data_IF_528135489231
#
_entry.id   IF_528135489231
#
_cell.length_a   1.000
_cell.length_b   1.000
_cell.length_c   1.000
_cell.angle_alpha   90.00
_cell.angle_beta   90.00
_cell.angle_gamma   90.00
#
_symmetry.space_group_name_H-M   'P 1'
#
loop_
_entity.id
_entity.type
_entity.pdbx_description
1 polymer ?
#
# COMPACT_ATOMS: atom_id res chain seq x y z
N UNK A 1 -8.59 -4.16 4.55
CA UNK A 1 -8.98 -4.27 5.19
C UNK A 1 -8.31 -4.71 6.46
N UNK A 2 -8.62 -4.45 7.29
CA UNK A 2 -7.88 -4.69 8.82
C UNK A 2 -7.71 -6.44 9.15
N UNK A 3 -7.16 -6.74 9.69
CA UNK A 3 -6.44 -8.19 10.06
C UNK A 3 -7.44 -8.55 10.68
N UNK A 4 -8.15 -9.00 11.23
CA UNK A 4 -9.30 -9.29 12.10
C UNK A 4 -10.50 -9.73 11.35
N UNK A 5 -10.62 -8.84 10.33
CA UNK A 5 -11.39 -8.78 8.81
C UNK A 5 -12.64 -7.77 9.22
N UNK A 6 -12.66 -7.07 9.94
CA UNK A 6 -13.68 -5.86 10.46
C UNK A 6 -13.82 -4.82 10.01
N UNK A 7 -12.88 -4.09 9.38
CA UNK A 7 -12.64 -3.16 9.03
C UNK A 7 -12.15 -2.99 7.48
N UNK A 8 -12.77 -2.22 6.55
CA UNK A 8 -12.63 -1.80 5.21
C UNK A 8 -12.00 -0.44 5.17
N UNK A 9 -10.85 -0.57 4.61
CA UNK A 9 -10.19 0.94 4.45
C UNK A 9 -9.92 1.16 3.07
N UNK A 10 -10.49 2.33 2.79
CA UNK A 10 -10.00 2.22 1.50
C UNK A 10 -10.51 4.11 1.18
N UNK A 11 -10.09 5.02 -0.26
CA UNK A 11 -10.46 6.42 -0.05
C UNK A 11 -11.20 6.73 -1.37
N UNK A 12 -12.15 7.99 -1.63
CA UNK A 12 -12.72 8.36 -1.92
C UNK A 12 -12.83 9.64 -2.30
N UNK A 13 -13.15 10.29 -3.39
CA UNK A 13 -14.03 11.73 -3.56
C UNK A 13 -15.21 11.68 -3.47
N UNK A 14 -16.12 11.44 -2.25
CA UNK A 14 -17.29 11.85 -2.03
C UNK A 14 -17.26 13.01 -1.25
N UNK A 15 -18.70 13.48 -2.05
CA UNK A 15 -19.09 14.64 -0.71
C UNK A 15 -18.70 14.74 0.45
N UNK A 16 -18.35 15.63 0.99
CA UNK A 16 -18.58 15.81 2.44
C UNK A 16 -16.65 15.35 3.24
N UNK A 17 -16.01 15.11 2.11
CA UNK A 17 -14.61 14.83 2.34
C UNK A 17 -13.44 16.30 3.02
N UNK A 18 -12.41 16.15 3.12
CA UNK A 18 -11.78 17.26 3.78
C UNK A 18 -10.37 17.74 2.37
N UNK A 19 -10.80 16.80 1.56
CA UNK A 19 -9.54 17.04 0.48
C UNK A 19 -9.90 16.88 -0.83
N UNK A 20 -8.96 16.52 -1.83
CA UNK A 20 -9.98 15.82 -3.34
C UNK A 20 -9.90 14.60 -3.08
N UNK A 21 -9.19 13.57 -2.23
CA UNK A 21 -9.78 12.31 -1.98
C UNK A 21 -8.85 12.18 -0.75
N UNK A 22 -9.97 11.24 -0.07
CA UNK A 22 -10.15 10.53 1.98
C UNK A 22 -9.50 9.35 1.92
N UNK A 23 -8.81 9.09 3.05
CA UNK A 23 -9.08 7.91 3.23
C UNK A 23 -10.78 7.53 4.57
N UNK A 24 -11.37 6.73 4.22
CA UNK A 24 -12.29 6.47 4.76
C UNK A 24 -12.37 5.15 5.63
N UNK A 25 -12.93 4.21 6.69
CA UNK A 25 -13.02 3.36 7.03
C UNK A 25 -14.79 2.89 6.97
N UNK A 26 -14.90 1.39 6.97
CA UNK A 26 -16.44 0.56 7.01
C UNK A 26 -16.08 -0.04 8.03
N UNK A 27 -16.85 -0.35 8.62
CA UNK A 27 -17.12 -1.55 9.79
C UNK A 27 -17.88 -2.65 9.27
N UNK A 28 -17.26 -3.96 9.26
CA UNK A 28 -17.79 -5.17 8.90
C UNK A 28 -19.56 -5.67 9.87
N UNK A 29 -20.81 -5.52 8.98
CA UNK A 29 -21.79 -5.84 10.03
C UNK A 29 -22.18 -6.85 9.94
N UNK A 30 -22.20 -8.40 10.65
CA UNK A 30 -22.50 -9.47 11.07
C UNK A 30 -24.08 -9.09 10.47
N UNK A 31 -24.90 -9.76 9.80
CA UNK A 31 -26.33 -9.28 9.43
C UNK A 31 -27.15 -10.89 9.69
N UNK A 32 -26.14 -12.12 10.34
CA UNK A 32 -27.22 -13.24 10.61
C UNK A 32 -27.47 -14.09 9.61
N UNK A 33 -28.31 -14.66 9.19
CA UNK A 33 -28.20 -15.54 8.45
C UNK A 33 -27.82 -15.09 6.60
N UNK A 34 -27.87 -13.94 6.34
CA UNK A 34 -27.80 -13.58 5.07
C UNK A 34 -26.27 -12.98 4.70
N UNK A 35 -25.72 -13.14 5.62
CA UNK A 35 -24.28 -13.32 5.49
C UNK A 35 -23.46 -11.48 6.29
N UNK A 36 -22.08 -11.04 5.91
CA UNK A 36 -22.21 -9.60 6.71
C UNK A 36 -22.02 -8.94 5.54
N UNK A 37 -22.07 -7.44 5.64
CA UNK A 37 -22.79 -6.27 4.90
C UNK A 37 -21.18 -5.50 5.68
N UNK A 38 -21.33 -4.45 5.05
CA UNK A 38 -20.19 -3.09 4.85
C UNK A 38 -21.37 -1.96 5.67
N UNK A 39 -20.76 -1.23 6.97
CA UNK A 39 -21.49 -0.12 7.67
C UNK A 39 -21.17 1.16 6.96
N UNK A 40 -21.85 1.96 7.09
CA UNK A 40 -21.67 3.33 6.15
C UNK A 40 -20.59 4.13 6.78
N UNK A 41 -19.93 4.18 5.48
CA UNK A 41 -18.16 4.97 5.17
C UNK A 41 -18.38 6.11 6.22
N UNK A 42 -17.37 6.11 6.99
CA UNK A 42 -16.88 7.37 8.12
C UNK A 42 -15.14 7.68 7.89
N UNK A 43 -15.50 8.96 7.55
CA UNK A 43 -14.11 9.51 7.41
C UNK A 43 -13.16 9.53 8.24
N UNK A 44 -11.78 9.42 8.05
CA UNK A 44 -10.83 9.06 9.34
C UNK A 44 -10.75 10.73 9.92
N UNK A 45 -10.46 11.73 9.18
CA UNK A 45 -10.90 13.08 9.90
C UNK A 45 -9.75 13.92 9.53
N UNK A 46 -8.98 14.65 10.25
CA UNK A 46 -7.68 15.62 9.84
C UNK A 46 -6.50 15.23 10.53
N UNK A 47 -6.66 14.42 11.57
CA UNK A 47 -5.82 13.43 11.45
C UNK A 47 -5.01 12.95 10.27
N UNK A 48 -5.89 12.02 9.32
CA UNK A 48 -5.37 11.14 8.50
C UNK A 48 -5.93 12.13 7.23
N UNK A 49 -6.58 12.76 7.23
CA UNK A 49 -6.77 13.17 5.51
C UNK A 49 -6.13 14.74 5.95
N UNK A 50 -5.96 15.17 4.52
CA UNK A 50 -5.73 16.96 4.20
C UNK A 50 -6.93 17.31 3.20
N UNK A 51 -5.92 18.70 3.40
CA UNK A 51 -6.85 19.40 1.79
C UNK A 51 -6.63 18.60 0.69
N UNK A 52 -5.35 18.05 0.50
CA UNK A 52 -4.43 17.14 -0.65
C UNK A 52 -5.59 15.93 -1.24
N UNK A 53 -4.46 15.08 -1.66
CA UNK A 53 -4.98 13.47 -2.25
C UNK A 53 -4.65 12.57 -0.74
N UNK A 54 -4.98 11.57 -0.41
CA UNK A 54 -5.23 10.51 0.45
C UNK A 54 -5.68 9.47 -0.55
N UNK A 55 -4.79 8.94 -1.21
CA UNK A 55 -5.17 7.57 -1.86
C UNK A 55 -4.33 6.12 -2.04
N UNK A 56 -4.87 4.82 -1.87
CA UNK A 56 -4.61 3.78 -1.21
C UNK A 56 -4.97 3.29 0.19
N UNK A 57 -5.06 2.33 0.69
CA UNK A 57 -4.85 1.95 1.89
C UNK A 57 -4.71 0.39 1.49
N UNK A 58 -3.70 0.20 2.28
CA UNK A 58 -2.85 -0.99 2.39
C UNK A 58 -2.39 -1.38 4.10
N UNK A 59 -2.86 -2.61 4.30
CA UNK A 59 -3.08 -2.72 5.60
C UNK A 59 -1.74 -4.10 6.06
N UNK A 60 -1.30 -4.02 7.10
CA UNK A 60 -0.06 -5.54 7.36
C UNK A 60 -0.52 -6.08 8.62
N UNK A 61 -0.97 -7.08 8.10
CA UNK A 61 -1.09 -8.90 8.95
C UNK A 61 -0.38 -8.54 9.82
N UNK A 62 -0.64 -8.75 11.29
CA UNK A 62 0.22 -9.27 12.40
C UNK A 62 0.79 -8.08 13.23
N UNK A 63 -0.27 -6.97 13.87
CA UNK A 63 -0.10 -6.05 14.75
C UNK A 63 0.66 -4.26 14.35
N UNK A 64 0.32 -4.26 12.74
CA UNK A 64 0.68 -3.55 11.54
C UNK A 64 -0.25 -2.26 11.10
N UNK A 65 0.30 -1.29 11.23
CA UNK A 65 -0.40 -0.20 10.60
C UNK A 65 -1.27 -0.12 9.34
N UNK A 66 -2.10 0.33 9.27
CA UNK A 66 -2.84 0.81 7.94
C UNK A 66 -1.46 2.39 7.33
N UNK A 67 -1.23 1.87 6.22
CA UNK A 67 -0.16 2.38 5.09
C UNK A 67 -1.27 2.92 4.02
N UNK A 68 -1.06 4.53 3.77
CA UNK A 68 -1.42 4.91 2.02
C UNK A 68 -0.73 5.93 1.85
N UNK A 69 -0.93 6.15 0.42
CA UNK A 69 -0.16 6.99 -0.01
C UNK A 69 -1.01 8.62 0.03
N UNK A 70 -0.07 9.26 0.57
CA UNK A 70 -0.38 11.08 0.18
C UNK A 70 0.34 11.47 -0.42
N UNK A 71 -0.08 12.62 -1.17
CA UNK A 71 0.69 13.78 -1.94
C UNK A 71 0.85 15.02 -1.20
N UNK A 72 2.16 15.47 -0.43
CA UNK A 72 2.67 16.49 0.56
C UNK A 72 2.57 17.66 -0.33
N UNK A 73 2.58 18.69 0.10
CA UNK A 73 2.30 20.03 -0.76
C UNK A 73 3.35 20.28 -1.25
N UNK A 74 3.79 20.42 -2.60
CA UNK A 74 4.64 20.80 -3.53
C UNK A 74 5.76 19.58 -3.39
N UNK A 75 5.39 18.12 -3.19
CA UNK A 75 5.89 16.88 -3.34
C UNK A 75 5.44 15.68 -4.21
N UNK A 76 6.71 15.07 -4.48
CA UNK A 76 6.23 13.67 -4.96
C UNK A 76 4.92 12.59 -3.79
N UNK A 77 4.74 11.48 -4.48
CA UNK A 77 3.20 10.47 -3.86
C UNK A 77 4.12 10.29 -2.57
N UNK A 78 4.10 10.17 -1.46
CA UNK A 78 4.79 9.25 -0.04
C UNK A 78 3.80 8.45 0.17
N UNK A 79 4.80 7.07 1.33
CA UNK A 79 4.07 6.56 1.90
C UNK A 79 3.82 7.14 3.65
N UNK A 80 2.26 7.20 4.03
CA UNK A 80 2.09 7.65 5.06
C UNK A 80 1.63 6.30 6.14
N UNK A 81 1.43 6.17 7.74
CA UNK A 81 0.94 5.25 8.20
C UNK A 81 0.00 5.83 9.41
N UNK A 82 -0.82 5.31 9.67
CA UNK A 82 -1.49 6.18 11.22
C UNK A 82 -1.81 4.74 12.29
N UNK A 83 -1.59 4.80 13.29
CA UNK A 83 -1.82 4.23 14.34
C UNK A 83 -3.32 4.43 14.95
N UNK A 84 -4.00 3.27 15.32
CA UNK A 84 -5.74 2.96 14.89
C UNK A 84 -5.96 2.46 16.28
N UNK A 85 -7.12 2.92 16.72
CA UNK A 85 -7.97 1.70 17.80
C UNK A 85 -8.22 0.92 16.68
N UNK A 86 -8.94 -0.36 17.76
CA UNK A 86 -9.78 -2.04 17.34
C UNK A 86 -10.98 -1.45 16.61
N UNK A 87 -11.20 -0.22 16.78
CA UNK A 87 -12.82 0.29 15.96
C UNK A 87 -11.98 1.48 14.77
N UNK A 88 -10.59 1.35 14.37
CA UNK A 88 -10.63 2.42 13.24
C UNK A 88 -10.29 3.95 13.51
N UNK A 89 -10.67 4.22 14.93
CA UNK A 89 -10.57 5.42 15.34
C UNK A 89 -9.20 6.02 15.16
N UNK A 90 -8.13 7.01 14.60
CA UNK A 90 -7.05 6.95 14.94
C UNK A 90 -6.67 7.90 16.55
N UNK A 91 -5.38 7.16 16.62
CA UNK A 91 -4.59 7.70 17.83
C UNK A 91 -4.04 8.90 17.98
N UNK A 92 -3.97 9.47 16.89
CA UNK A 92 -2.94 11.10 16.27
C UNK A 92 -3.07 10.98 14.73
N UNK A 93 -2.05 12.19 14.35
CA UNK A 93 -1.98 12.60 13.38
C UNK A 93 -0.92 11.29 12.16
N UNK A 94 -1.67 11.18 11.19
CA UNK A 94 -0.57 10.53 10.37
C UNK A 94 0.56 10.91 10.00
N UNK A 95 1.84 9.30 10.23
CA UNK A 95 3.07 10.25 10.05
C UNK A 95 3.92 9.68 9.07
N UNK A 96 4.74 10.21 8.52
CA UNK A 96 5.65 9.74 7.16
C UNK A 96 6.47 8.45 7.16
N UNK A 97 6.64 7.71 6.31
CA UNK A 97 7.38 6.56 7.04
C UNK A 97 8.98 6.38 6.48
N UNK A 98 9.40 7.81 6.34
CA UNK A 98 10.65 7.98 5.76
C UNK A 98 11.90 6.45 5.41
N UNK A 99 11.76 5.61 5.99
CA UNK A 99 12.49 4.87 5.24
C UNK A 99 11.90 4.15 3.99
N UNK A 100 10.44 4.35 3.57
CA UNK A 100 10.16 4.15 2.38
C UNK A 100 10.54 5.04 1.63
N UNK A 101 10.21 6.29 2.17
CA UNK A 101 10.08 7.59 0.98
C UNK A 101 11.44 8.02 0.44
N UNK A 102 11.07 8.08 -0.76
CA UNK A 102 12.96 9.02 -1.53
C UNK A 102 12.34 10.10 -1.86
N UNK A 103 12.95 10.71 -1.48
CA UNK A 103 12.83 12.41 -2.05
C UNK A 103 13.21 12.93 -3.69
N UNK A 104 13.52 11.79 -4.38
CA UNK A 104 14.30 11.89 -5.98
C UNK A 104 13.05 10.84 -6.70
N UNK A 105 11.55 10.68 -6.09
CA UNK A 105 10.78 9.64 -6.98
C UNK A 105 9.73 10.43 -5.98
N UNK A 106 8.27 9.15 -7.10
CA UNK A 106 6.86 8.71 -6.41
C UNK A 106 7.34 7.65 -5.68
N UNK A 107 6.78 7.20 -4.51
CA UNK A 107 6.79 6.50 -3.62
C UNK A 107 4.80 5.78 -3.83
N UNK A 108 4.35 4.72 -3.95
CA UNK A 108 3.66 4.38 -3.76
C UNK A 108 3.27 2.69 -3.82
N UNK A 109 1.77 2.35 -3.53
CA UNK A 109 1.08 1.26 -3.49
C UNK A 109 2.47 0.45 -2.83
N UNK A 110 1.66 -0.15 -1.36
CA UNK A 110 2.60 -1.09 -0.52
C UNK A 110 1.99 -2.66 -0.41
N UNK A 111 2.87 -3.66 -0.77
CA UNK A 111 2.28 -5.09 -0.59
C UNK A 111 2.88 -5.56 0.32
N UNK A 112 2.94 -6.12 1.64
CA UNK A 112 3.47 -6.38 2.62
C UNK A 112 3.27 -7.93 2.82
N UNK A 113 4.35 -8.71 2.80
CA UNK A 113 4.04 -9.88 3.45
C UNK A 113 3.23 -10.17 4.86
N UNK A 114 2.66 -11.32 4.79
CA UNK A 114 1.57 -11.53 6.05
C UNK A 114 2.10 -11.85 7.37
N UNK A 115 3.77 -11.92 7.44
CA UNK A 115 4.52 -12.31 8.47
C UNK A 115 4.85 -10.55 8.85
N UNK A 116 4.57 -9.58 8.03
CA UNK A 116 5.02 -8.06 8.06
C UNK A 116 6.57 -8.09 8.09
N UNK A 117 6.91 -8.56 7.43
CA UNK A 117 8.54 -8.61 7.43
C UNK A 117 9.07 -8.49 6.09
N UNK A 118 8.34 -8.55 5.25
CA UNK A 118 9.36 -7.87 3.95
C UNK A 118 7.74 -7.34 3.12
N UNK A 119 8.53 -6.23 2.35
CA UNK A 119 7.37 -5.31 1.25
C UNK A 119 7.80 -5.04 0.16
N UNK A 120 6.87 -4.35 -0.79
CA UNK A 120 7.08 -4.18 -1.78
C UNK A 120 6.26 -2.97 -2.17
N UNK A 121 7.13 -2.01 -2.92
CA UNK A 121 6.45 -0.69 -3.43
C UNK A 121 6.90 -0.57 -4.48
N UNK A 122 5.90 0.33 -5.18
CA UNK A 122 6.29 1.18 -6.69
C UNK A 122 7.02 2.47 -6.34
N UNK A 123 7.85 2.19 -6.85
CA UNK A 123 8.79 4.06 -6.93
C UNK A 123 9.59 4.01 -8.21
N UNK A 124 9.73 5.64 -7.98
CA UNK A 124 10.01 6.60 -9.31
C UNK A 124 11.17 6.74 -9.04
N UNK A 125 12.17 6.39 -7.30
CA UNK A 125 13.22 6.45 -7.34
C UNK A 125 14.34 6.59 -8.16
N UNK A 126 15.45 7.34 -7.66
CA UNK A 126 16.79 7.48 -8.77
C UNK A 126 17.49 5.74 -8.70
N UNK A 127 17.55 5.01 -9.73
CA UNK A 127 18.24 3.59 -9.78
C UNK A 127 16.54 2.62 -10.45
N UNK A 128 15.32 3.52 -10.67
CA UNK A 128 14.57 2.38 -11.79
C UNK A 128 15.00 2.46 -13.04
N UNK A 129 14.44 2.01 -13.25
CA UNK A 129 14.82 1.14 -14.82
C UNK A 129 13.49 2.09 -15.78
N UNK A 130 12.40 2.45 -15.75
CA UNK A 130 11.17 2.87 -15.85
C UNK A 130 10.88 3.99 -14.94
N UNK A 131 9.84 4.64 -15.43
CA UNK A 131 8.91 5.67 -14.81
C UNK A 131 8.44 4.86 -12.91
N UNK A 132 7.91 3.91 -13.02
CA UNK A 132 7.74 3.34 -11.75
C UNK A 132 8.18 1.53 -11.83
N UNK A 133 9.09 1.49 -10.57
CA UNK A 133 9.74 -0.18 -10.43
C UNK A 133 9.15 -0.69 -9.27
N UNK A 134 9.26 -2.20 -9.16
CA UNK A 134 9.23 -2.49 -7.85
C UNK A 134 10.53 -2.71 -7.27
N UNK A 135 10.43 -2.33 -5.93
CA UNK A 135 11.76 -2.31 -4.45
C UNK A 135 11.05 -2.82 -3.31
N UNK A 136 11.72 -3.43 -2.87
CA UNK A 136 11.83 -4.35 -2.20
C UNK A 136 12.66 -3.82 -0.79
N UNK A 137 11.85 -4.50 -0.11
CA UNK A 137 12.19 -4.06 2.16
C UNK A 137 12.37 -4.78 2.74
N UNK A 138 13.48 -5.39 4.31
CA UNK A 138 12.75 -6.40 4.89
C UNK A 138 13.26 -5.28 6.37
N UNK A 139 12.90 -6.30 7.42
CA UNK A 139 12.73 -6.06 8.70
C UNK A 139 13.05 -7.49 9.36
N UNK A 140 13.60 -6.89 10.59
CA UNK A 140 14.09 -8.21 11.79
C UNK A 140 12.39 -8.84 12.81
N UNK A 141 11.95 -7.47 12.92
CA UNK A 141 10.59 -7.41 13.44
C UNK A 141 9.55 -6.44 12.65
N UNK A 142 8.48 -6.95 13.59
CA UNK A 142 7.20 -6.23 12.89
C UNK A 142 7.60 -4.97 13.59
N UNK A 143 8.26 -4.02 14.71
CA UNK A 143 8.43 -3.18 15.08
C UNK A 143 9.46 -2.29 14.59
N UNK A 144 10.76 -3.31 13.70
CA UNK A 144 12.34 -2.70 13.24
C UNK A 144 11.91 -1.50 12.05
N UNK A 145 12.62 -0.89 11.61
CA UNK A 145 12.61 0.05 10.98
C UNK A 145 12.39 -0.86 9.76
N UNK A 146 12.41 -0.45 8.13
CA UNK A 146 12.54 -0.72 7.04
C UNK A 146 13.88 -1.18 6.40
N UNK A 147 14.54 -1.74 6.32
CA UNK A 147 15.75 -1.94 5.35
C UNK A 147 15.87 -0.72 4.38
N UNK A 148 17.08 -0.73 4.06
CA UNK A 148 17.13 0.40 2.96
C UNK A 148 16.70 -0.32 1.85
N UNK A 149 16.64 0.54 0.27
CA UNK A 149 15.61 -0.21 -0.90
C UNK A 149 16.59 -1.32 -1.35
N UNK A 150 16.38 -2.06 -2.24
CA UNK A 150 16.60 -3.23 -2.54
C UNK A 150 15.76 -2.93 -3.71
N UNK A 151 16.19 -2.24 -4.99
CA UNK A 151 15.58 -2.80 -6.73
C UNK A 151 15.97 -4.25 -6.78
N UNK A 152 14.84 -4.73 -8.21
CA UNK A 152 14.70 -5.48 -8.83
C UNK A 152 14.94 -5.77 -9.84
N UNK A 153 16.16 -6.51 -9.86
CA UNK A 153 16.31 -6.32 -11.59
C UNK A 153 15.66 -7.44 -12.41
N UNK A 154 15.89 -7.39 -13.45
CA UNK A 154 15.11 -8.28 -14.79
C UNK A 154 15.27 -9.52 -14.18
N UNK A 155 13.89 -10.23 -14.85
CA UNK A 155 12.96 -9.88 -15.53
C UNK A 155 11.66 -9.15 -14.81
N UNK A 156 12.20 -8.74 -13.48
CA UNK A 156 10.90 -8.56 -12.35
C UNK A 156 10.64 -7.27 -12.91
N UNK A 157 11.44 -6.04 -12.75
CA UNK A 157 11.35 -4.99 -13.55
C UNK A 157 12.17 -4.91 -14.85
N UNK A 158 11.50 -4.03 -15.70
CA UNK A 158 11.63 -3.93 -17.22
C UNK A 158 12.37 -2.42 -17.01
N UNK A 159 12.44 -1.54 -18.45
CA UNK A 159 12.35 -0.27 -18.81
C UNK A 159 11.06 0.14 -19.38
N UNK A 160 10.19 -0.62 -18.59
CA UNK A 160 8.63 0.32 -18.72
C UNK A 160 8.00 0.22 -17.48
N UNK A 161 7.08 0.54 -17.02
CA UNK A 161 6.29 0.93 -16.06
C UNK A 161 6.18 -0.76 -15.30
N UNK A 162 6.76 -1.39 -14.04
CA UNK A 162 5.94 -1.89 -13.54
C UNK A 162 5.64 -1.59 -11.94
N UNK A 163 4.73 -1.50 -11.58
CA UNK A 163 4.10 -1.08 -10.49
C UNK A 163 2.75 -2.02 -9.80
N UNK A 164 1.81 -1.96 -8.86
CA UNK A 164 1.17 -2.03 -8.08
C UNK A 164 1.44 -3.44 -7.23
N UNK A 165 2.20 -3.65 -6.69
CA UNK A 165 2.39 -5.36 -6.22
C UNK A 165 1.62 -5.68 -4.91
N UNK A 166 1.16 -6.65 -5.22
CA UNK A 166 0.21 -7.61 -4.83
C UNK A 166 0.79 -8.94 -4.45
N UNK A 167 1.25 -9.27 -2.91
CA UNK A 167 1.87 -10.70 -2.15
C UNK A 167 0.71 -11.70 -2.38
N UNK A 168 0.96 -13.02 -2.88
CA UNK A 168 0.01 -14.04 -1.98
C UNK A 168 0.49 -14.07 -0.53
N UNK A 169 -0.44 -14.71 0.35
CA UNK A 169 -0.49 -15.20 1.67
C UNK A 169 1.06 -15.71 1.95
N UNK A 170 1.32 -16.83 1.53
CA UNK A 170 2.53 -17.07 1.95
C UNK A 170 3.84 -16.60 0.98
N UNK A 171 3.47 -15.49 0.28
CA UNK A 171 4.85 -15.01 0.01
C UNK A 171 5.23 -15.30 -1.55
N UNK A 172 5.01 -16.48 -2.01
CA UNK A 172 5.55 -17.31 -3.12
C UNK A 172 4.97 -16.93 -4.13
N UNK A 173 4.29 -15.88 -4.57
CA UNK A 173 3.72 -15.35 -5.85
C UNK A 173 3.59 -13.78 -5.58
N UNK A 174 3.90 -13.45 -6.41
CA UNK A 174 3.72 -11.50 -7.05
C UNK A 174 3.02 -11.33 -8.11
N UNK A 175 1.99 -10.40 -7.84
CA UNK A 175 0.85 -10.03 -8.94
C UNK A 175 1.74 -8.77 -9.17
N UNK A 176 1.42 -8.11 -9.99
CA UNK A 176 1.98 -6.81 -10.49
C UNK A 176 1.46 -6.53 -11.59
N UNK A 177 1.28 -5.35 -11.88
CA UNK A 177 1.05 -4.14 -12.91
C UNK A 177 1.96 -3.99 -14.13
N UNK A 178 2.00 -4.14 -15.57
CA UNK A 178 2.94 -3.64 -16.53
C UNK A 178 2.47 -3.00 -17.50
N UNK A 179 2.97 -2.39 -18.58
CA UNK A 179 2.56 -1.98 -19.61
C UNK A 179 4.09 -2.69 -20.48
N UNK A 180 4.96 -3.70 -20.14
CA UNK A 180 5.82 -4.54 -20.89
C UNK A 180 5.04 -5.09 -22.02
N UNK A 181 5.73 -5.30 -23.23
CA UNK A 181 5.73 -6.04 -24.41
C UNK A 181 4.57 -7.27 -24.00
N UNK A 182 3.80 -7.68 -25.33
CA UNK A 182 2.82 -8.99 -24.42
C UNK A 182 1.78 -9.12 -24.28
N UNK A 183 1.24 -7.82 -23.55
CA UNK A 183 0.30 -8.16 -23.06
C UNK A 183 -1.21 -7.71 -24.11
N UNK A 184 -2.36 -7.56 -22.95
CA UNK A 184 -3.12 -7.33 -23.78
C UNK A 184 -3.96 -6.10 -23.53
N UNK A 185 -3.32 -4.62 -24.00
CA UNK A 185 -3.73 -3.26 -23.67
C UNK A 185 -2.50 -2.38 -23.31
N UNK A 186 -2.64 -1.49 -22.47
CA UNK A 186 -1.79 -0.52 -22.07
C UNK A 186 -1.16 -1.12 -20.64
N UNK A 187 -2.09 -1.96 -19.74
CA UNK A 187 -1.37 -2.25 -18.89
C UNK A 187 -2.23 -3.26 -18.29
N UNK A 188 -1.06 -4.33 -17.94
CA UNK A 188 -1.79 -6.01 -17.50
C UNK A 188 -1.01 -6.24 -16.33
N UNK A 189 -1.83 -7.41 -16.08
CA UNK A 189 -1.82 -8.18 -14.75
C UNK A 189 -0.54 -8.93 -14.89
N UNK A 190 0.45 -8.89 -14.46
CA UNK A 190 1.46 -9.89 -14.70
C UNK A 190 1.72 -11.14 -12.97
N UNK A 191 2.62 -11.87 -13.16
CA UNK A 191 2.48 -12.72 -12.09
C UNK A 191 4.20 -13.78 -12.42
N UNK A 192 5.18 -13.45 -10.92
CA UNK A 192 5.94 -14.38 -11.05
C UNK A 192 6.10 -15.00 -9.47
N UNK A 193 6.32 -16.19 -9.73
CA UNK A 193 6.59 -17.17 -8.20
C UNK A 193 8.35 -17.17 -7.88
N UNK A 194 8.63 -17.27 -7.05
CA UNK A 194 9.78 -17.39 -6.42
C UNK A 194 10.12 -18.87 -6.20
N UNK A 195 11.50 -19.49 -6.34
CA UNK A 195 12.22 -20.45 -5.97
C UNK A 195 11.73 -20.85 -4.83
N UNK A 196 12.06 -22.53 -4.26
CA UNK A 196 11.96 -22.83 -3.32
C UNK A 196 13.51 -22.16 -2.63
N UNK A 197 14.28 -22.03 -3.31
CA UNK A 197 15.56 -21.27 -2.78
C UNK A 197 15.39 -19.44 -2.47
N UNK A 198 14.31 -18.88 -2.37
CA UNK A 198 13.98 -17.96 -2.22
C UNK A 198 14.71 -16.83 -3.05
N UNK A 199 14.99 -16.86 -4.10
CA UNK A 199 15.87 -16.08 -4.95
C UNK A 199 14.84 -15.98 -5.93
#
# INVERSE_FOLDING_TARGET
MSEDGRLLFFYSTRLGGLGSADIYVSHRVSTGADGDTWGPPVNLGPDVNTAGAENGSYYVREGGEPNFNRTPAGGSLDIYRVSLTNDGVPLGPAVAVPELNDPTGADQKVAVRTDGLELFLSSSRSGSFGNLDLWVFTRQTVHDPWSSPVHLDAPINTPDIDSQPSLSRDGRMLIFTSIRSGGLGVQDLWMSTRAPSGR
#
